data_IF_016879820053
#
_entry.id   IF_016879820053
#
_cell.length_a   1.000
_cell.length_b   1.000
_cell.length_c   1.000
_cell.angle_alpha   90.00
_cell.angle_beta   90.00
_cell.angle_gamma   90.00
#
_symmetry.space_group_name_H-M   'P 1'
#
loop_
_entity.id
_entity.type
_entity.pdbx_description
1 polymer ?
#
# COMPACT_ATOMS: atom_id res chain seq x y z
N UNK A 1 -39.39 12.84 -21.06
CA UNK A 1 -39.29 11.86 -20.68
C UNK A 1 -37.30 11.48 -20.18
N UNK A 2 -37.47 11.38 -19.31
CA UNK A 2 -35.53 11.32 -18.86
C UNK A 2 -35.17 10.02 -18.86
N UNK A 3 -34.35 10.04 -19.63
CA UNK A 3 -33.03 8.56 -19.47
C UNK A 3 -32.85 8.06 -18.76
N UNK A 4 -32.53 7.24 -18.12
CA UNK A 4 -32.33 6.69 -16.99
C UNK A 4 -30.79 5.91 -16.63
N UNK A 5 -29.90 6.40 -16.04
CA UNK A 5 -28.15 5.63 -16.38
C UNK A 5 -28.30 4.77 -16.63
N UNK A 6 -28.80 3.30 -16.61
CA UNK A 6 -28.72 2.09 -17.02
C UNK A 6 -29.23 1.99 -19.09
N UNK A 7 -29.60 3.48 -19.33
CA UNK A 7 -30.56 3.54 -20.88
C UNK A 7 -29.00 4.55 -21.51
N UNK A 8 -28.27 5.04 -20.83
CA UNK A 8 -26.65 5.71 -21.89
C UNK A 8 -25.84 4.96 -21.88
N UNK A 9 -25.01 5.37 -22.93
CA UNK A 9 -23.87 4.29 -22.91
C UNK A 9 -22.58 4.46 -21.75
N UNK A 10 -21.96 3.39 -21.98
CA UNK A 10 -20.93 3.46 -21.07
C UNK A 10 -19.66 4.68 -21.29
N UNK A 11 -19.71 5.56 -20.02
CA UNK A 11 -18.55 6.53 -19.51
C UNK A 11 -17.24 6.00 -20.94
N UNK A 12 -16.88 7.35 -21.19
CA UNK A 12 -15.64 7.33 -22.03
C UNK A 12 -14.55 7.81 -21.27
N UNK A 13 -14.01 6.74 -20.97
CA UNK A 13 -12.78 7.23 -20.02
C UNK A 13 -11.57 6.81 -20.47
N UNK A 14 -10.85 7.96 -20.39
CA UNK A 14 -9.71 8.17 -20.97
C UNK A 14 -9.04 7.42 -20.03
N UNK A 15 -8.04 6.33 -20.62
CA UNK A 15 -7.09 5.42 -19.53
C UNK A 15 -5.41 6.27 -20.15
N UNK A 16 -5.32 7.14 -19.04
CA UNK A 16 -3.57 7.57 -18.82
C UNK A 16 -2.94 6.10 -18.19
N UNK A 17 -2.16 5.62 -18.13
CA UNK A 17 -1.63 5.02 -17.59
C UNK A 17 -0.69 5.45 -16.09
N UNK A 18 -0.40 5.21 -15.08
CA UNK A 18 0.53 6.03 -13.37
C UNK A 18 1.51 6.59 -14.08
N UNK A 19 1.46 7.30 -13.54
CA UNK A 19 3.19 7.93 -13.62
C UNK A 19 3.91 6.76 -12.88
N UNK A 20 5.92 6.78 -13.00
CA UNK A 20 6.53 6.08 -12.12
C UNK A 20 6.37 6.70 -10.55
N UNK A 21 6.35 7.75 -9.98
CA UNK A 21 6.27 8.18 -9.00
C UNK A 21 4.98 8.08 -8.52
N UNK A 22 3.95 7.98 -8.91
CA UNK A 22 2.56 7.43 -8.31
C UNK A 22 2.64 5.98 -8.60
N UNK A 23 3.18 5.33 -9.52
CA UNK A 23 3.60 3.62 -9.26
C UNK A 23 4.29 3.38 -7.98
N UNK A 24 4.92 4.17 -7.83
CA UNK A 24 5.90 3.67 -6.67
C UNK A 24 5.62 4.59 -5.50
N UNK A 25 5.24 5.18 -5.27
CA UNK A 25 3.95 5.50 -3.81
C UNK A 25 2.91 4.46 -3.35
N UNK A 26 2.12 4.33 -4.53
CA UNK A 26 1.10 3.20 -4.54
C UNK A 26 1.81 2.05 -3.86
N UNK A 27 3.15 1.28 -4.60
CA UNK A 27 3.38 0.34 -4.10
C UNK A 27 3.84 0.33 -2.62
N UNK A 28 4.89 1.63 -2.45
CA UNK A 28 5.22 1.84 -1.10
C UNK A 28 4.46 1.56 -0.15
N UNK A 29 2.82 2.14 -0.22
CA UNK A 29 1.82 1.95 0.70
C UNK A 29 0.93 0.45 1.13
N UNK A 30 1.43 -0.49 0.10
CA UNK A 30 0.64 -1.35 -0.21
C UNK A 30 1.66 -2.73 0.37
N UNK A 31 2.66 -2.24 0.57
CA UNK A 31 4.29 -3.44 0.87
C UNK A 31 5.12 -2.63 1.31
N UNK A 32 5.68 -3.21 2.73
CA UNK A 32 7.08 -2.83 3.24
C UNK A 32 8.52 -3.85 2.43
N UNK A 33 7.98 -4.44 1.37
CA UNK A 33 9.11 -5.40 0.93
C UNK A 33 9.36 -4.93 -0.56
N UNK A 34 10.68 -4.48 -0.70
CA UNK A 34 11.20 -3.90 -1.58
C UNK A 34 10.84 -4.70 -3.02
N UNK A 35 11.31 -6.13 -2.93
CA UNK A 35 11.14 -6.79 -4.15
C UNK A 35 9.32 -6.87 -4.59
N UNK A 36 8.47 -7.02 -3.53
CA UNK A 36 7.43 -6.90 -3.96
C UNK A 36 6.86 -5.51 -3.85
N UNK A 37 7.32 -4.58 -3.43
CA UNK A 37 6.75 -2.98 -4.14
C UNK A 37 7.28 -3.19 -5.81
N UNK A 38 8.70 -3.27 -6.19
CA UNK A 38 9.27 -3.21 -7.77
C UNK A 38 7.94 -4.13 -8.56
N UNK A 39 7.45 -4.87 -7.77
CA UNK A 39 6.32 -6.34 -9.07
C UNK A 39 5.45 -5.69 -8.87
N UNK A 40 4.83 -4.56 -7.50
CA UNK A 40 3.38 -3.97 -7.65
C UNK A 40 4.00 -2.64 -8.82
N UNK A 41 4.40 -1.94 -8.80
CA UNK A 41 4.96 -0.92 -9.28
C UNK A 41 5.06 -1.07 -10.62
N UNK A 42 5.46 -2.21 -11.14
CA UNK A 42 5.95 -2.83 -12.89
C UNK A 42 4.27 -3.15 -13.09
N UNK A 43 3.08 -3.90 -12.64
CA UNK A 43 2.01 -3.80 -12.67
C UNK A 43 1.37 -3.07 -12.92
N UNK A 44 1.43 -1.70 -11.88
CA UNK A 44 0.94 -0.57 -12.08
C UNK A 44 0.91 -0.01 -13.62
N UNK A 45 2.34 -0.18 -14.31
CA UNK A 45 2.67 0.51 -15.32
C UNK A 45 2.73 -0.07 -16.58
N UNK A 46 2.72 -1.33 -16.19
CA UNK A 46 2.41 -2.36 -17.61
C UNK A 46 4.21 -2.46 -18.42
N UNK A 47 4.84 -2.73 -17.38
CA UNK A 47 6.63 -2.27 -17.66
C UNK A 47 6.95 -3.49 -17.07
N UNK A 48 8.28 -3.67 -17.47
CA UNK A 48 9.35 -5.06 -16.91
C UNK A 48 9.68 -4.67 -15.29
N UNK A 49 10.11 -5.56 -14.55
CA UNK A 49 10.38 -5.69 -13.38
C UNK A 49 11.94 -4.57 -13.62
N UNK A 50 12.50 -5.33 -14.33
CA UNK A 50 14.07 -4.25 -14.43
C UNK A 50 14.03 -3.27 -14.87
N UNK A 51 13.00 -2.66 -15.54
CA UNK A 51 12.84 -0.91 -15.70
C UNK A 51 12.59 -0.14 -14.31
N UNK A 52 11.71 -0.69 -13.69
CA UNK A 52 11.45 -0.07 -12.28
C UNK A 52 12.37 0.01 -11.03
N UNK A 53 13.14 -1.76 -11.25
CA UNK A 53 13.83 -2.07 -10.08
C UNK A 53 15.21 -0.48 -9.44
N UNK A 54 15.70 0.13 -10.87
CA UNK A 54 17.02 1.23 -10.62
C UNK A 54 16.51 2.35 -10.40
N UNK A 55 14.75 1.99 -10.46
CA UNK A 55 14.17 3.71 -10.23
C UNK A 55 13.80 3.45 -8.68
N UNK A 56 13.23 2.17 -8.09
CA UNK A 56 12.41 1.88 -6.83
C UNK A 56 13.68 2.80 -5.76
N UNK A 57 13.61 3.68 -5.24
CA UNK A 57 14.19 4.48 -3.76
C UNK A 57 14.22 3.49 -2.68
N UNK A 58 15.53 3.65 -1.71
CA UNK A 58 15.67 2.52 -0.50
C UNK A 58 14.83 3.28 0.57
N UNK A 59 14.03 2.75 0.70
CA UNK A 59 13.04 3.27 1.83
C UNK A 59 13.83 3.44 2.97
N UNK A 60 13.96 4.59 3.35
CA UNK A 60 14.74 4.65 5.00
C UNK A 60 13.85 4.72 5.67
N UNK A 61 13.15 3.72 6.65
CA UNK A 61 11.86 3.83 7.40
C UNK A 61 12.28 4.86 8.26
N UNK A 62 11.60 6.02 9.06
CA UNK A 62 11.90 6.72 10.01
C UNK A 62 11.18 5.69 11.07
N UNK A 63 12.27 4.93 12.02
CA UNK A 63 11.56 4.85 13.26
C UNK A 63 10.47 5.78 13.73
N UNK A 64 9.63 5.09 14.20
CA UNK A 64 8.06 6.10 14.82
C UNK A 64 8.94 6.55 16.40
N UNK A 65 9.70 7.33 16.30
CA UNK A 65 10.18 7.72 17.44
C UNK A 65 9.12 8.69 18.28
N UNK A 66 8.49 8.12 19.01
CA UNK A 66 7.72 9.33 20.00
C UNK A 66 9.03 10.05 20.81
N UNK A 67 9.00 11.33 20.37
CA UNK A 67 9.83 12.33 21.26
C UNK A 67 9.10 12.59 22.46
N UNK A 68 8.85 11.89 23.29
CA UNK A 68 8.95 12.36 24.91
C UNK A 68 9.80 12.59 25.28
N UNK A 69 10.42 14.25 25.52
CA UNK A 69 11.39 14.57 26.22
C UNK A 69 12.28 13.71 26.55
N UNK A 70 13.46 13.94 25.86
CA UNK A 70 14.77 13.68 25.76
C UNK A 70 15.37 12.03 25.45
N UNK A 71 14.67 11.52 25.51
CA UNK A 71 14.26 9.61 25.69
C UNK A 71 14.35 8.89 24.26
N UNK A 72 14.33 8.03 23.52
CA UNK A 72 13.61 7.53 22.73
C UNK A 72 13.06 6.08 23.14
N UNK A 73 12.24 6.01 22.96
CA UNK A 73 11.52 4.37 23.26
C UNK A 73 11.04 3.61 22.19
N UNK A 74 10.98 2.43 21.86
CA UNK A 74 10.75 1.82 20.94
C UNK A 74 9.94 0.66 21.80
N UNK A 75 8.45 1.46 20.94
CA UNK A 75 7.59 0.56 21.24
C UNK A 75 6.89 -0.52 20.98
N UNK A 76 6.95 -2.01 21.00
CA UNK A 76 6.56 -3.14 20.66
C UNK A 76 5.20 -3.65 21.06
N UNK A 77 4.39 -3.75 20.43
CA UNK A 77 3.07 -3.65 20.66
C UNK A 77 3.26 -5.74 20.70
N UNK A 78 2.89 -5.86 21.69
CA UNK A 78 2.56 -7.48 21.76
C UNK A 78 1.21 -8.34 22.01
N UNK A 79 0.65 -8.11 20.64
CA UNK A 79 -0.64 -9.03 20.61
C UNK A 79 -0.71 -10.31 21.17
N UNK A 80 -1.56 -10.25 22.40
CA UNK A 80 -1.80 -11.06 23.34
C UNK A 80 -2.99 -12.35 22.25
N UNK A 81 -2.93 -13.72 22.23
CA UNK A 81 -3.84 -14.65 21.39
C UNK A 81 -5.13 -14.38 22.61
N UNK A 82 -6.21 -14.59 22.09
CA UNK A 82 -7.34 -14.95 23.17
C UNK A 82 -7.25 -15.92 23.08
N UNK A 83 -7.23 -16.42 24.50
CA UNK A 83 -7.50 -17.38 24.91
C UNK A 83 -8.54 -18.45 25.05
N UNK A 84 -8.35 -19.33 24.29
CA UNK A 84 -9.94 -20.15 24.16
C UNK A 84 -10.92 -20.41 25.06
N UNK A 85 -9.89 -20.14 26.47
CA UNK A 85 -11.10 -20.34 27.51
C UNK A 85 -11.85 -20.36 27.81
N UNK A 86 -12.88 -19.19 27.02
CA UNK A 86 -14.19 -18.46 27.69
C UNK A 86 -14.87 -18.83 26.36
N UNK A 87 -15.06 -19.25 25.19
CA UNK A 87 -16.18 -20.56 24.75
C UNK A 87 -16.66 -21.42 25.12
N UNK A 88 -16.52 -21.96 26.27
CA UNK A 88 -17.22 -23.49 26.91
C UNK A 88 -17.74 -22.91 27.94
N UNK A 89 -18.20 -21.78 28.12
CA UNK A 89 -19.18 -21.50 29.51
C UNK A 89 -20.30 -20.65 28.77
N UNK A 90 -21.41 -21.69 27.88
CA UNK A 90 -22.76 -21.11 27.77
C UNK A 90 -24.06 -22.39 27.47
#
# INVERSE_FOLDING_TARGET
MRKRAKDLPPPRVRKEPPTIEEAISAAQDLSDDREAQIEIAAGFMGVSIDEVRPLMPLRVKPATSIIAGNRSVVVERRVARPSLRRIAAR
#
